data_IF_328408493770
#
_entry.id   IF_328408493770
#
_cell.length_a   1.000
_cell.length_b   1.000
_cell.length_c   1.000
_cell.angle_alpha   90.00
_cell.angle_beta   90.00
_cell.angle_gamma   90.00
#
_symmetry.space_group_name_H-M   'P 1'
#
loop_
_entity.id
_entity.type
_entity.pdbx_description
1 polymer ?
#
# COMPACT_ATOMS: atom_id res chain seq x y z
N UNK A 1 19.35 -24.13 -53.35
CA UNK A 1 17.80 -23.24 -52.60
C UNK A 1 18.28 -23.45 -51.40
N UNK A 2 18.32 -22.27 -50.96
CA UNK A 2 18.63 -21.61 -49.23
C UNK A 2 17.57 -21.18 -48.55
N UNK A 3 17.03 -21.76 -47.71
CA UNK A 3 15.64 -21.48 -46.79
C UNK A 3 16.32 -20.53 -45.63
N UNK A 4 16.23 -19.67 -45.88
CA UNK A 4 16.51 -18.49 -44.76
C UNK A 4 14.76 -18.87 -43.95
N UNK A 5 15.53 -19.40 -42.52
CA UNK A 5 14.30 -19.15 -41.79
C UNK A 5 14.61 -17.74 -41.06
N UNK A 6 13.30 -16.87 -40.95
CA UNK A 6 13.31 -15.65 -40.08
C UNK A 6 12.91 -16.16 -38.44
N UNK A 7 13.61 -15.80 -37.76
CA UNK A 7 13.49 -15.57 -36.24
C UNK A 7 12.92 -14.81 -35.83
N UNK A 8 11.72 -14.70 -35.81
CA UNK A 8 10.73 -13.34 -34.99
C UNK A 8 11.15 -13.47 -33.53
N UNK A 9 11.81 -12.21 -32.79
CA UNK A 9 12.03 -11.56 -31.72
C UNK A 9 10.59 -11.55 -31.57
N UNK A 10 10.03 -12.28 -30.47
CA UNK A 10 8.90 -11.25 -29.59
C UNK A 10 10.04 -10.71 -28.20
N UNK A 11 9.38 -9.22 -29.09
CA UNK A 11 10.16 -8.34 -27.16
C UNK A 11 9.13 -8.78 -26.15
N UNK A 12 9.51 -8.39 -25.07
CA UNK A 12 9.12 -8.30 -23.96
C UNK A 12 7.57 -7.39 -24.37
N UNK A 13 6.62 -7.73 -23.53
CA UNK A 13 5.51 -7.16 -23.95
C UNK A 13 5.42 -6.12 -22.37
N UNK A 14 5.67 -4.65 -22.13
CA UNK A 14 5.08 -4.51 -21.11
C UNK A 14 3.63 -4.16 -20.76
N UNK A 15 3.67 -4.21 -19.12
CA UNK A 15 2.44 -4.16 -18.35
C UNK A 15 1.44 -3.31 -19.42
N UNK A 16 0.66 -3.97 -19.88
CA UNK A 16 -0.56 -2.74 -20.50
C UNK A 16 -1.74 -2.31 -19.63
N UNK A 17 -1.18 -0.86 -19.68
CA UNK A 17 -2.12 -0.14 -18.88
C UNK A 17 -3.40 -0.16 -18.50
N UNK A 18 -3.96 -1.06 -17.80
CA UNK A 18 -5.27 -0.76 -17.32
C UNK A 18 -5.87 0.30 -17.36
N UNK A 19 -6.70 0.83 -17.99
CA UNK A 19 -7.48 2.06 -17.56
C UNK A 19 -8.19 1.45 -16.81
N UNK A 20 -8.20 1.35 -15.85
CA UNK A 20 -9.79 1.43 -14.86
C UNK A 20 -9.89 3.07 -14.70
N UNK A 21 -11.29 3.13 -15.04
CA UNK A 21 -11.66 4.43 -14.99
C UNK A 21 -12.25 4.72 -13.37
N UNK A 22 -11.30 5.06 -12.67
CA UNK A 22 -11.51 5.79 -11.22
C UNK A 22 -12.66 6.67 -10.49
N UNK A 23 -13.33 6.16 -10.70
CA UNK A 23 -14.85 7.23 -10.34
C UNK A 23 -14.16 7.79 -8.52
N UNK A 24 -13.69 8.32 -8.04
CA UNK A 24 -13.66 9.13 -7.12
C UNK A 24 -14.77 9.51 -6.56
N UNK A 25 -15.04 9.02 -5.63
CA UNK A 25 -16.13 9.47 -4.75
C UNK A 25 -15.67 11.02 -4.15
N UNK A 26 -16.75 11.88 -4.08
CA UNK A 26 -16.42 13.39 -4.38
C UNK A 26 -15.63 13.78 -2.66
N UNK A 27 -14.82 14.99 -2.70
CA UNK A 27 -14.08 15.75 -1.44
C UNK A 27 -14.61 15.34 -0.68
N UNK A 28 -13.51 14.59 0.50
CA UNK A 28 -13.84 14.31 1.51
C UNK A 28 -14.21 15.57 2.36
N UNK A 29 -15.34 15.36 2.94
CA UNK A 29 -15.66 16.84 4.12
C UNK A 29 -14.98 16.24 5.57
N UNK A 30 -14.88 17.31 6.04
CA UNK A 30 -14.08 17.27 7.32
C UNK A 30 -15.17 16.29 8.36
N UNK A 31 -14.74 15.29 9.38
CA UNK A 31 -15.45 14.42 9.89
C UNK A 31 -16.46 13.74 9.37
N UNK A 32 -16.06 12.41 9.28
CA UNK A 32 -17.38 11.32 9.15
C UNK A 32 -17.78 11.15 11.28
N UNK A 33 -18.60 11.49 11.06
CA UNK A 33 -19.53 10.90 12.45
C UNK A 33 -19.38 9.49 12.51
N UNK A 34 -19.06 8.64 13.53
CA UNK A 34 -19.10 7.48 13.47
C UNK A 34 -18.37 6.51 13.51
N UNK A 35 -17.04 6.87 13.34
CA UNK A 35 -16.15 5.38 13.33
C UNK A 35 -15.81 5.07 15.17
N UNK A 36 -15.71 6.27 15.85
CA UNK A 36 -15.06 6.31 17.52
C UNK A 36 -16.30 5.67 18.11
N UNK A 37 -17.17 5.69 17.97
CA UNK A 37 -18.54 4.97 18.84
C UNK A 37 -18.67 3.46 18.94
N UNK A 38 -18.43 2.41 18.10
CA UNK A 38 -18.89 1.70 17.71
C UNK A 38 -17.55 0.38 17.70
N UNK A 39 -16.51 0.15 18.97
CA UNK A 39 -16.51 -1.02 19.04
C UNK A 39 -17.46 -1.70 19.58
N UNK A 40 -18.25 -2.64 18.89
CA UNK A 40 -17.35 -3.95 18.87
C UNK A 40 -17.81 -4.52 17.16
N UNK A 41 -16.60 -4.09 16.21
CA UNK A 41 -16.19 -5.12 15.09
C UNK A 41 -15.90 -6.28 15.65
N UNK A 42 -16.28 -7.60 14.80
CA UNK A 42 -15.69 -9.08 15.01
C UNK A 42 -14.17 -9.09 14.00
N UNK A 43 -13.34 -8.45 14.78
CA UNK A 43 -12.31 -8.41 14.37
C UNK A 43 -11.52 -9.66 13.99
N UNK A 44 -11.23 -9.91 12.54
CA UNK A 44 -10.82 -11.23 11.92
C UNK A 44 -9.05 -11.18 12.51
N UNK A 45 -8.90 -12.38 11.82
CA UNK A 45 -7.71 -12.62 12.01
C UNK A 45 -6.77 -12.68 10.54
N UNK A 46 -5.79 -11.71 10.57
CA UNK A 46 -4.85 -12.51 8.98
C UNK A 46 -4.81 -13.54 8.65
N UNK A 47 -5.24 -14.44 7.22
CA UNK A 47 -4.65 -15.68 7.21
C UNK A 47 -3.70 -15.77 7.36
N UNK A 48 -2.98 -16.59 7.98
CA UNK A 48 -1.31 -16.95 8.59
C UNK A 48 -0.35 -16.39 7.16
N UNK A 49 0.76 -17.41 7.56
CA UNK A 49 1.74 -16.94 6.21
C UNK A 49 0.59 -17.80 5.00
N UNK A 50 0.46 -17.41 3.49
CA UNK A 50 0.41 -17.91 2.26
C UNK A 50 1.68 -17.24 1.23
N UNK A 51 1.54 -17.75 0.38
CA UNK A 51 2.08 -17.61 -1.41
C UNK A 51 2.35 -15.62 -1.28
N UNK A 52 1.34 -15.49 -1.11
CA UNK A 52 0.87 -13.95 -1.48
C UNK A 52 1.19 -12.47 0.08
N UNK A 53 1.00 -13.65 1.52
CA UNK A 53 1.13 -12.69 2.68
C UNK A 53 2.24 -13.28 3.54
N UNK A 54 3.08 -12.56 4.40
CA UNK A 54 4.05 -12.95 5.38
C UNK A 54 3.27 -12.23 6.86
N UNK A 55 3.11 -13.07 7.69
CA UNK A 55 2.44 -12.42 8.93
C UNK A 55 3.69 -12.13 9.91
N UNK A 56 4.14 -11.07 10.37
CA UNK A 56 5.29 -11.28 11.60
C UNK A 56 4.68 -11.46 12.58
N UNK A 57 3.43 -10.76 13.02
CA UNK A 57 2.90 -11.14 15.07
C UNK A 57 1.61 -11.92 14.39
N UNK A 58 1.04 -12.75 14.59
CA UNK A 58 -0.20 -13.22 14.44
C UNK A 58 -0.84 -12.80 15.19
N UNK A 59 -0.58 -12.82 16.64
CA UNK A 59 -1.39 -12.37 17.50
C UNK A 59 -1.58 -10.90 17.80
N UNK A 60 -1.09 -9.69 17.15
CA UNK A 60 -1.40 -8.28 16.46
C UNK A 60 -1.81 -8.25 14.92
N UNK A 61 -2.25 -9.29 14.90
CA UNK A 61 -2.49 -9.18 13.14
C UNK A 61 -3.95 -9.40 12.98
N UNK A 62 -4.77 -8.61 13.85
CA UNK A 62 -6.48 -8.78 13.78
C UNK A 62 -6.69 -7.36 13.28
N UNK A 63 -7.72 -7.63 12.28
CA UNK A 63 -8.29 -6.32 11.21
C UNK A 63 -10.07 -6.48 11.29
N UNK A 64 -10.56 -5.25 10.99
CA UNK A 64 -11.79 -5.29 10.11
C UNK A 64 -11.83 -6.16 8.88
N UNK A 65 -12.91 -6.25 8.82
CA UNK A 65 -12.93 -7.61 7.46
C UNK A 65 -12.42 -6.48 6.06
N UNK A 66 -12.92 -5.27 5.91
CA UNK A 66 -12.29 -4.62 5.00
C UNK A 66 -10.77 -4.79 4.98
N UNK A 67 -10.23 -4.24 5.97
CA UNK A 67 -9.02 -4.38 6.36
C UNK A 67 -8.18 -5.30 5.78
N UNK A 68 -8.52 -7.08 5.80
CA UNK A 68 -7.91 -8.24 5.38
C UNK A 68 -8.41 -8.31 4.57
N UNK A 69 -9.70 -7.99 3.53
CA UNK A 69 -10.09 -8.19 2.23
C UNK A 69 -9.12 -7.29 1.64
N UNK A 70 -8.97 -6.32 1.82
CA UNK A 70 -8.26 -5.13 0.81
C UNK A 70 -7.07 -5.58 1.15
N UNK A 71 -6.23 -5.75 2.00
CA UNK A 71 -4.77 -6.43 1.99
C UNK A 71 -4.81 -8.00 1.31
N UNK A 72 -5.31 -8.57 0.91
CA UNK A 72 -5.45 -10.13 0.85
C UNK A 72 -5.36 -9.72 -0.85
N UNK A 73 -6.70 -8.68 -1.48
CA UNK A 73 -6.65 -8.29 -3.03
C UNK A 73 -5.38 -8.11 -3.71
N UNK A 74 -5.30 -6.55 -2.67
CA UNK A 74 -3.61 -6.15 -3.13
C UNK A 74 -2.58 -6.94 -3.09
N UNK A 75 -2.05 -8.12 -2.54
CA UNK A 75 -1.18 -8.78 -2.35
C UNK A 75 -1.53 -9.76 -3.67
N UNK A 76 -2.59 -10.01 -3.60
CA UNK A 76 -3.38 -11.19 -5.37
C UNK A 76 -2.86 -10.58 -6.53
N UNK A 77 -3.66 -8.99 -6.32
CA UNK A 77 -2.96 -8.72 -7.79
C UNK A 77 -1.19 -8.15 -7.74
N UNK A 78 -0.66 -7.53 -6.88
CA UNK A 78 0.73 -7.87 -6.69
C UNK A 78 1.25 -9.26 -7.19
N UNK A 79 0.78 -10.22 -7.20
CA UNK A 79 1.88 -11.24 -7.18
C UNK A 79 1.21 -11.90 -8.51
N UNK A 80 -0.11 -11.15 -8.77
CA UNK A 80 -0.53 -11.66 -9.88
C UNK A 80 0.46 -10.51 -11.79
N UNK A 81 0.90 -9.42 -11.23
CA UNK A 81 2.16 -8.87 -11.43
C UNK A 81 3.58 -9.02 -12.06
N UNK A 82 3.99 -9.62 -10.15
CA UNK A 82 5.36 -9.77 -10.29
C UNK A 82 5.04 -11.23 -9.63
N UNK A 83 4.99 -12.17 -10.18
CA UNK A 83 4.78 -13.88 -10.19
C UNK A 83 6.16 -14.45 -9.25
N UNK A 84 7.18 -13.78 -9.13
CA UNK A 84 8.04 -14.26 -8.64
C UNK A 84 8.76 -13.03 -7.56
N UNK A 85 7.70 -12.34 -7.02
CA UNK A 85 7.69 -11.17 -5.77
C UNK A 85 8.15 -12.11 -4.79
N UNK A 86 8.41 -11.84 -3.57
CA UNK A 86 7.83 -12.14 -2.37
C UNK A 86 6.71 -11.46 -1.89
N UNK A 87 6.17 -12.79 -0.88
CA UNK A 87 5.32 -12.38 -0.43
C UNK A 87 4.89 -11.19 0.19
N UNK A 88 4.01 -10.15 0.27
CA UNK A 88 3.64 -9.39 1.37
C UNK A 88 3.67 -9.63 2.45
N UNK A 89 4.93 -8.24 3.47
CA UNK A 89 5.14 -8.60 4.96
C UNK A 89 4.37 -7.56 5.21
N UNK A 90 3.39 -8.32 6.51
CA UNK A 90 2.51 -7.75 7.05
C UNK A 90 2.94 -7.77 8.90
N UNK A 91 2.77 -6.58 9.16
CA UNK A 91 3.33 -6.30 10.61
C UNK A 91 1.81 -6.35 11.24
N UNK A 92 2.08 -5.14 11.90
CA UNK A 92 0.85 -5.18 13.15
C UNK A 92 -0.53 -4.44 12.42
N UNK A 93 -1.67 -5.01 12.75
CA UNK A 93 -2.57 -4.37 12.83
C UNK A 93 -3.61 -3.74 13.95
N UNK A 94 -3.89 -5.00 15.25
CA UNK A 94 -4.42 -5.10 15.88
C UNK A 94 -4.35 -5.92 17.47
N UNK A 95 -5.08 -6.20 18.47
CA UNK A 95 -5.26 -7.23 19.15
C UNK A 95 -6.06 -7.99 19.03
N UNK A 96 -6.49 -9.02 18.73
CA UNK A 96 -7.80 -9.80 19.03
C UNK A 96 -9.50 -9.03 18.89
N UNK A 97 -9.03 -7.71 20.35
CA UNK A 97 -10.49 -7.25 20.77
C UNK A 97 -10.20 -6.07 20.35
N UNK A 98 -9.46 -5.30 20.01
CA UNK A 98 -8.80 -4.39 19.96
C UNK A 98 -8.06 -3.28 21.15
N UNK A 99 -8.22 -2.27 20.92
CA UNK A 99 -7.68 -2.04 22.16
C UNK A 99 -6.16 -1.49 22.26
N UNK A 100 -5.52 -0.90 22.85
CA UNK A 100 -4.29 0.27 23.08
C UNK A 100 -2.86 -1.31 22.69
N UNK A 101 -2.05 -0.70 21.15
CA UNK A 101 -1.29 -1.55 21.13
C UNK A 101 0.13 -0.89 20.93
N UNK A 102 0.83 -0.08 22.27
CA UNK A 102 1.89 0.50 22.31
C UNK A 102 2.91 -0.09 21.30
N UNK A 103 3.84 0.54 21.02
CA UNK A 103 3.71 2.25 20.90
C UNK A 103 2.84 3.16 19.38
N UNK A 104 1.95 2.40 19.11
CA UNK A 104 1.17 2.33 18.24
C UNK A 104 -0.03 3.44 18.55
N UNK A 105 -0.25 4.40 17.94
CA UNK A 105 -1.72 5.15 18.17
C UNK A 105 -2.76 4.84 17.77
N UNK A 106 -2.64 3.96 16.15
CA UNK A 106 -3.64 4.19 15.40
C UNK A 106 -3.87 2.47 15.20
N UNK A 107 -3.09 1.52 15.58
CA UNK A 107 -3.61 0.03 15.43
C UNK A 107 -4.49 -0.37 16.88
N UNK A 108 -5.64 0.19 17.29
CA UNK A 108 -6.43 -0.05 18.33
C UNK A 108 -7.88 -0.62 17.72
N UNK A 109 -8.39 -0.51 16.33
CA UNK A 109 -9.22 -0.53 15.78
C UNK A 109 -9.98 -1.69 14.51
N UNK A 110 -8.24 -2.08 14.56
CA UNK A 110 -8.67 -2.79 13.13
C UNK A 110 -8.27 -2.91 11.43
N UNK A 111 -8.53 -1.22 11.99
CA UNK A 111 -8.58 -0.30 10.34
C UNK A 111 -6.79 -0.06 9.85
N UNK A 112 -6.10 -0.25 10.48
CA UNK A 112 -4.86 0.17 10.17
C UNK A 112 -3.67 -1.20 10.08
N UNK A 113 -2.86 -0.98 9.28
CA UNK A 113 -1.72 -1.92 9.02
C UNK A 113 -0.79 -1.75 8.81
N UNK A 114 0.24 -2.31 9.37
CA UNK A 114 2.36 -2.01 8.75
C UNK A 114 2.48 -3.26 7.89
N UNK A 115 2.83 -2.75 6.54
CA UNK A 115 3.47 -3.06 5.59
C UNK A 115 4.52 -2.79 4.98
N UNK A 116 5.54 -3.83 5.10
CA UNK A 116 6.93 -3.75 4.86
C UNK A 116 6.88 -2.87 2.97
N UNK A 117 8.02 -2.07 3.00
CA UNK A 117 8.32 -1.52 1.28
C UNK A 117 8.93 -2.74 0.78
N UNK A 118 9.04 -2.44 -0.40
CA UNK A 118 9.33 -3.42 -1.32
C UNK A 118 10.88 -3.01 -1.56
N UNK A 119 12.19 -3.62 -1.50
CA UNK A 119 13.46 -3.31 -1.85
C UNK A 119 13.55 -4.26 -2.99
N UNK A 120 14.50 -3.09 -4.01
CA UNK A 120 15.51 -4.24 -5.17
C UNK A 120 16.23 -5.65 -4.49
N UNK A 121 16.30 -6.55 -5.43
CA UNK A 121 16.95 -7.53 -4.84
C UNK A 121 18.48 -7.78 -4.41
N UNK A 122 18.38 -8.50 -3.36
CA UNK A 122 19.56 -8.57 -2.02
C UNK A 122 19.65 -7.45 -1.25
N UNK A 123 18.56 -6.86 -1.06
CA UNK A 123 18.36 -5.72 0.21
C UNK A 123 17.18 -5.68 0.55
N UNK A 124 16.61 -6.91 0.94
CA UNK A 124 15.42 -7.44 1.59
C UNK A 124 15.68 -7.18 3.02
N UNK A 125 14.48 -6.66 3.78
CA UNK A 125 14.57 -6.73 4.99
C UNK A 125 14.47 -8.22 5.23
N UNK A 126 15.33 -9.09 6.09
CA UNK A 126 15.06 -10.51 6.40
C UNK A 126 14.51 -10.85 7.54
N UNK A 127 14.21 -9.60 8.03
CA UNK A 127 13.42 -9.97 9.42
C UNK A 127 12.70 -8.94 9.93
N UNK A 128 11.49 -8.52 9.48
CA UNK A 128 11.03 -6.89 10.29
C UNK A 128 11.18 -5.99 9.44
N UNK A 129 10.67 -5.10 10.22
CA UNK A 129 10.89 -3.36 9.26
C UNK A 129 11.72 -2.99 9.58
N UNK A 130 12.55 -3.61 8.21
CA UNK A 130 13.79 -2.48 8.38
C UNK A 130 13.90 -1.08 7.48
N UNK A 131 14.78 0.11 7.93
CA UNK A 131 14.55 1.25 7.13
C UNK A 131 15.12 1.15 5.12
N UNK A 132 14.00 1.40 4.34
CA UNK A 132 14.73 0.96 3.04
C UNK A 132 14.58 2.52 2.54
N UNK A 133 16.31 2.46 2.10
CA UNK A 133 17.02 3.64 1.73
C UNK A 133 16.20 4.34 0.73
N UNK A 134 15.60 5.64 0.70
CA UNK A 134 15.32 5.61 -1.05
C UNK A 134 15.64 5.01 -2.03
N UNK A 135 17.34 5.55 -2.23
CA UNK A 135 17.92 4.87 -3.68
C UNK A 135 17.79 3.06 -3.39
N UNK A 136 17.27 2.01 -2.08
CA UNK A 136 16.86 1.07 -2.15
C UNK A 136 15.26 0.57 -2.63
N UNK A 137 14.92 1.30 -2.78
CA UNK A 137 13.36 1.32 -3.24
C UNK A 137 12.37 0.60 -4.03
N UNK A 138 12.05 -0.14 -4.27
CA UNK A 138 11.78 -0.81 -5.58
C UNK A 138 10.36 0.19 -5.85
N UNK A 139 10.59 1.20 -6.29
CA UNK A 139 9.32 2.44 -7.10
C UNK A 139 8.79 1.51 -7.62
N UNK A 140 8.96 0.38 -8.57
CA UNK A 140 7.83 0.07 -9.39
C UNK A 140 6.81 -0.94 -8.66
N UNK A 141 7.14 -1.73 -7.93
CA UNK A 141 6.87 -2.91 -6.98
C UNK A 141 5.74 -2.14 -6.19
N UNK A 142 6.59 -1.29 -5.29
CA UNK A 142 5.83 -0.60 -3.97
C UNK A 142 4.71 0.31 -4.45
N UNK A 143 4.54 0.87 -6.04
CA UNK A 143 3.86 1.49 -6.65
C UNK A 143 2.39 0.38 -6.66
N UNK A 144 2.72 -0.33 -7.72
CA UNK A 144 1.89 -1.68 -8.08
C UNK A 144 0.94 -1.88 -6.88
N UNK A 145 1.34 -1.56 -5.51
CA UNK A 145 0.70 -2.37 -4.60
C UNK A 145 0.20 -1.55 -3.71
N UNK A 146 0.55 0.08 -4.18
CA UNK A 146 -0.13 0.99 -3.69
C UNK A 146 -1.27 0.96 -4.62
N UNK A 147 -1.24 0.76 -5.73
CA UNK A 147 -2.52 1.41 -6.33
C UNK A 147 -3.26 0.19 -6.98
N UNK A 148 -2.73 -1.09 -6.51
CA UNK A 148 -4.21 -2.12 -6.04
C UNK A 148 -4.35 -1.79 -4.80
N UNK A 149 -4.01 -1.27 -3.43
CA UNK A 149 -4.90 -0.77 -2.80
C UNK A 149 -5.83 0.36 -3.14
N UNK A 150 -5.29 1.37 -3.56
CA UNK A 150 -6.21 2.52 -3.85
C UNK A 150 -7.27 1.94 -4.78
N UNK A 151 -7.29 0.76 -5.50
CA UNK A 151 -8.30 0.56 -7.01
C UNK A 151 -9.24 -0.39 -5.73
N UNK A 152 -9.20 -0.69 -4.66
CA UNK A 152 -10.32 -1.35 -3.55
C UNK A 152 -11.29 -0.07 -3.30
N UNK A 153 -11.16 0.91 -3.10
CA UNK A 153 -11.89 1.95 -2.71
C UNK A 153 -11.80 2.53 -1.04
N UNK A 154 -11.56 1.83 -0.57
CA UNK A 154 -11.56 1.56 0.47
C UNK A 154 -10.39 2.47 1.52
N UNK A 155 -9.66 2.73 0.66
CA UNK A 155 -8.40 3.36 1.51
C UNK A 155 -8.80 4.99 2.35
N UNK A 156 -8.60 4.99 3.09
CA UNK A 156 -8.23 6.52 3.93
C UNK A 156 -7.32 7.17 3.81
N UNK A 157 -5.85 6.40 3.92
CA UNK A 157 -4.94 7.15 3.88
C UNK A 157 -3.76 5.70 3.89
N UNK A 158 -2.47 5.90 3.06
CA UNK A 158 -1.38 5.45 3.26
C UNK A 158 -0.22 6.38 3.81
N UNK A 159 0.57 6.18 4.52
CA UNK A 159 1.30 7.25 5.29
C UNK A 159 2.90 6.25 4.95
N UNK A 160 3.97 7.19 4.44
CA UNK A 160 5.16 6.92 4.07
C UNK A 160 6.31 7.99 4.02
N UNK A 161 7.83 7.69 4.75
CA UNK A 161 8.57 8.41 4.76
C UNK A 161 8.55 9.99 3.51
N UNK A 162 8.72 10.81 3.57
CA UNK A 162 8.90 12.32 2.57
C UNK A 162 9.22 11.73 1.30
N UNK A 163 10.72 10.95 1.69
CA UNK A 163 11.21 10.56 0.21
C UNK A 163 10.73 9.51 -0.87
N UNK A 164 10.04 8.66 0.32
CA UNK A 164 9.13 7.72 -0.58
C UNK A 164 8.12 8.32 -1.46
N UNK A 165 7.65 8.97 -0.80
CA UNK A 165 6.34 9.68 -1.34
C UNK A 165 6.42 10.27 -2.42
N UNK A 166 7.78 11.39 -2.72
CA UNK A 166 8.24 12.02 -3.46
C UNK A 166 9.05 11.12 -4.67
N UNK A 167 9.15 9.98 -4.55
CA UNK A 167 9.63 8.85 -5.43
C UNK A 167 8.24 8.55 -6.04
N UNK A 168 7.35 7.83 -5.72
CA UNK A 168 5.84 7.04 -5.83
C UNK A 168 5.49 8.30 -7.05
N UNK A 169 5.47 9.56 -6.43
CA UNK A 169 4.89 10.33 -6.64
C UNK A 169 5.29 11.28 -8.79
N UNK A 170 6.60 11.08 -8.18
CA UNK A 170 7.52 11.22 -9.46
C UNK A 170 7.49 9.86 -10.51
N UNK A 171 7.42 8.76 -10.18
CA UNK A 171 7.13 7.38 -11.03
C UNK A 171 6.03 7.81 -11.34
N UNK A 172 4.73 7.67 -11.08
CA UNK A 172 3.20 8.35 -11.50
C UNK A 172 3.39 9.17 -12.64
N UNK A 173 3.70 9.96 -12.42
CA UNK A 173 4.02 11.23 -13.72
C UNK A 173 4.56 11.21 -14.46
N UNK A 174 5.96 10.56 -14.47
CA UNK A 174 7.08 9.99 -14.89
C UNK A 174 6.94 9.31 -16.10
N UNK A 175 6.01 8.31 -15.84
CA UNK A 175 5.22 6.51 -16.56
C UNK A 175 3.71 7.28 -17.05
N UNK A 176 2.87 8.78 -16.55
CA UNK A 176 1.56 8.56 -17.28
C UNK A 176 0.43 7.73 -16.47
N UNK A 177 0.83 7.00 -15.25
CA UNK A 177 -0.04 6.19 -14.89
C UNK A 177 -0.90 6.75 -13.98
N UNK A 178 -1.39 8.02 -14.06
CA UNK A 178 -2.62 8.47 -13.40
C UNK A 178 -2.64 10.43 -14.07
N UNK A 179 -4.09 10.67 -14.64
CA UNK A 179 -3.92 12.09 -15.18
C UNK A 179 -3.40 12.74 -13.72
N UNK A 180 -3.01 14.11 -14.01
CA UNK A 180 -2.82 14.92 -13.15
C UNK A 180 -3.57 15.54 -12.01
N UNK A 181 -4.97 16.12 -12.28
CA UNK A 181 -6.21 15.62 -11.54
C UNK A 181 -5.92 14.84 -10.22
N UNK A 182 -5.77 12.78 -10.62
CA UNK A 182 -5.90 11.97 -9.66
C UNK A 182 -4.49 12.00 -9.09
N UNK A 183 -3.13 12.20 -9.61
CA UNK A 183 -2.19 12.65 -9.15
C UNK A 183 -1.94 14.12 -8.15
N UNK A 184 -2.88 15.07 -8.21
CA UNK A 184 -3.67 16.28 -7.36
C UNK A 184 -4.39 15.55 -5.92
N UNK A 185 -5.54 14.98 -6.19
CA UNK A 185 -5.75 14.14 -5.00
C UNK A 185 -5.38 12.88 -4.83
N UNK A 186 -4.28 11.91 -5.11
CA UNK A 186 -3.80 11.70 -4.50
C UNK A 186 -2.57 11.77 -3.38
N UNK A 187 -1.43 12.84 -3.70
CA UNK A 187 -0.14 13.00 -3.40
C UNK A 187 -0.70 14.03 -2.98
N UNK A 188 0.11 14.70 -1.48
CA UNK A 188 -0.12 16.31 -1.40
C UNK A 188 0.73 16.69 -2.27
N UNK A 189 0.14 18.75 -2.04
CA UNK A 189 0.70 19.20 -2.69
C UNK A 189 2.42 19.39 -2.48
N UNK A 190 3.25 20.20 -3.79
CA UNK A 190 4.60 20.09 -3.19
C UNK A 190 4.75 21.39 -2.47
N UNK A 191 5.89 21.10 -1.52
CA UNK A 191 6.16 22.46 -0.37
C UNK A 191 4.52 22.38 0.47
N UNK A 192 4.31 21.38 0.67
CA UNK A 192 3.08 21.47 2.18
C UNK A 192 4.07 21.15 3.60
N UNK A 193 3.44 21.78 4.54
CA UNK A 193 4.02 21.94 5.55
C UNK A 193 3.66 20.59 5.91
N UNK A 194 4.85 19.96 6.79
CA UNK A 194 4.85 18.34 7.33
C UNK A 194 3.72 18.50 8.27
N UNK A 195 3.36 19.48 9.06
CA UNK A 195 1.95 19.48 10.04
C UNK A 195 0.93 19.44 9.49
N UNK A 196 0.45 19.72 8.25
CA UNK A 196 -0.63 20.19 7.61
C UNK A 196 -0.90 19.44 6.54
N UNK A 197 0.22 18.04 6.32
CA UNK A 197 -0.04 17.35 5.21
C UNK A 197 -1.01 16.61 5.19
N UNK A 198 -2.06 16.69 5.57
CA UNK A 198 -3.28 16.02 5.71
C UNK A 198 -3.94 16.36 4.33
N UNK A 199 -3.66 16.85 2.90
CA UNK A 199 -4.30 16.35 1.84
C UNK A 199 -3.39 15.35 1.14
N UNK A 200 -4.10 14.48 0.14
CA UNK A 200 -3.86 13.03 -0.18
C UNK A 200 -4.03 12.29 -0.01
N UNK A 201 -4.35 11.00 -0.42
CA UNK A 201 -4.56 9.67 0.29
C UNK A 201 -3.30 8.92 0.76
N UNK A 202 -2.02 9.07 -0.34
CA UNK A 202 -0.48 8.83 0.09
C UNK A 202 -0.11 9.71 0.25
N UNK A 203 0.86 9.80 1.70
CA UNK A 203 1.19 11.61 2.45
C UNK A 203 2.14 11.04 3.02
N UNK A 204 2.97 12.19 3.53
CA UNK A 204 4.19 11.96 4.93
C UNK A 204 3.35 11.91 6.39
N UNK A 205 4.67 10.65 6.75
CA UNK A 205 4.39 10.61 8.19
C UNK A 205 6.11 10.34 8.53
N UNK A 206 6.49 10.89 9.87
CA UNK A 206 7.60 10.61 10.18
C UNK A 206 8.05 9.28 10.98
N UNK A 207 9.09 8.37 11.07
CA UNK A 207 9.24 7.02 11.14
C UNK A 207 8.69 5.74 10.24
N UNK A 208 8.21 6.31 8.69
CA UNK A 208 7.13 5.15 7.55
C UNK A 208 8.86 5.23 6.85
N UNK A 209 9.83 5.27 7.24
CA UNK A 209 11.00 4.77 6.78
C UNK A 209 10.98 3.48 6.20
N UNK A 210 10.41 2.47 7.07
CA UNK A 210 10.68 0.66 7.06
C UNK A 210 9.90 0.35 6.86
N UNK A 211 8.61 1.08 6.52
CA UNK A 211 7.25 0.56 6.52
C UNK A 211 6.37 1.42 5.75
N UNK A 212 4.75 0.72 5.23
CA UNK A 212 4.15 1.83 4.90
C UNK A 212 2.99 1.97 6.41
N UNK A 213 2.31 2.64 6.18
CA UNK A 213 0.81 2.53 7.68
C UNK A 213 -0.35 2.95 6.74
N UNK A 214 -0.80 2.08 5.93
CA UNK A 214 -2.28 1.84 5.74
C UNK A 214 -3.54 1.95 6.65
N UNK A 215 -4.45 2.51 6.01
CA UNK A 215 -5.59 2.88 7.17
C UNK A 215 -7.16 2.67 5.98
N UNK A 216 -7.67 2.01 6.09
CA UNK A 216 -8.99 1.86 5.54
C UNK A 216 -10.04 3.09 6.30
N UNK A 217 -11.35 3.15 5.25
CA UNK A 217 -12.43 3.45 5.31
C UNK A 217 -12.76 2.89 6.91
N UNK A 218 -14.21 3.72 7.56
CA UNK A 218 -15.29 3.26 8.24
C UNK A 218 -16.06 2.32 7.57
N UNK A 219 -16.51 0.98 7.79
CA UNK A 219 -17.39 0.19 7.23
C UNK A 219 -18.69 0.80 7.60
#
# INVERSE_FOLDING_TARGET
MLLLLASAFAGPMGPAAMTGVFSMPGALSASEPGCDDAFPYALQGMPGDTDLLRVFQPYRSFGTPTMIDTLVEASGRLAFLYPDADPVFVGDLSLHRGGALPPHRWHHDGRSADIGLFAHDGVQPVHGFEPVWSKHLDVEKTWAFVDALLDTGDIEHILLDQAHVNQLKRYVRDHDLMSAEDIAATFPPVNTPRIWAMHGIVRHAPRHGDHMHVRVLCD
#
